data_IF_337436580808
#
_entry.id   IF_337436580808
#
_cell.length_a   1.000
_cell.length_b   1.000
_cell.length_c   1.000
_cell.angle_alpha   90.00
_cell.angle_beta   90.00
_cell.angle_gamma   90.00
#
_symmetry.space_group_name_H-M   'P 1'
#
loop_
_entity.id
_entity.type
_entity.pdbx_description
1 polymer ?
#
# COMPACT_ATOMS: atom_id res chain seq x y z
N UNK A 1 -5.89 11.58 4.90
CA UNK A 1 -5.93 10.99 6.51
C UNK A 1 -6.23 11.58 7.92
N UNK A 2 -6.27 11.09 9.01
CA UNK A 2 -6.94 12.00 10.14
C UNK A 2 -5.90 11.75 11.06
N UNK A 3 -5.68 12.79 12.32
CA UNK A 3 -5.22 12.50 13.29
C UNK A 3 -6.38 12.29 14.22
N UNK A 4 -6.26 11.15 15.22
CA UNK A 4 -6.52 10.74 16.34
C UNK A 4 -6.07 10.26 17.76
N UNK A 5 -6.03 10.53 18.44
CA UNK A 5 -4.85 9.72 19.42
C UNK A 5 -3.65 10.05 19.45
N UNK A 6 -3.39 10.56 18.80
CA UNK A 6 -1.71 10.97 18.54
C UNK A 6 -1.05 10.18 17.13
N UNK A 7 -2.53 9.57 16.52
CA UNK A 7 -1.92 8.41 15.55
C UNK A 7 -2.59 8.78 14.13
N UNK A 8 -1.52 8.79 13.30
CA UNK A 8 -3.08 9.22 11.91
C UNK A 8 -2.93 7.54 11.20
N UNK A 9 -4.65 7.98 10.88
CA UNK A 9 -5.22 6.32 10.51
C UNK A 9 -5.72 6.97 8.87
N UNK A 10 -6.71 6.07 8.23
CA UNK A 10 -7.50 6.57 7.13
C UNK A 10 -8.35 7.23 7.43
N UNK A 11 -9.19 8.24 6.66
CA UNK A 11 -10.07 9.01 6.63
C UNK A 11 -11.12 8.73 5.98
N UNK A 12 -12.35 7.28 6.31
CA UNK A 12 -13.05 6.96 5.51
C UNK A 12 -13.80 7.37 4.69
N UNK A 13 -14.48 8.91 5.93
CA UNK A 13 -15.42 9.79 5.32
C UNK A 13 -15.01 11.09 4.09
N UNK A 14 -13.51 11.23 4.37
CA UNK A 14 -13.45 11.86 3.21
C UNK A 14 -12.55 10.98 2.36
N UNK A 15 -12.19 9.43 2.14
CA UNK A 15 -12.08 8.29 1.29
C UNK A 15 -13.39 8.17 0.41
N UNK A 16 -14.64 8.82 0.86
CA UNK A 16 -16.15 8.09 0.10
C UNK A 16 -16.12 9.58 -0.50
N UNK A 17 -15.82 10.52 -0.52
CA UNK A 17 -15.62 11.87 -1.54
C UNK A 17 -15.13 12.45 -2.39
N UNK A 18 -14.32 11.26 -2.51
CA UNK A 18 -13.13 11.34 -3.36
C UNK A 18 -13.81 10.81 -4.82
N UNK A 19 -13.69 12.02 -5.83
CA UNK A 19 -14.17 11.78 -7.20
C UNK A 19 -12.84 10.76 -7.98
N UNK A 20 -13.96 9.69 -8.36
CA UNK A 20 -13.10 8.22 -8.68
C UNK A 20 -13.09 7.55 -9.78
N UNK A 21 -12.62 7.50 -10.77
CA UNK A 21 -13.22 6.01 -12.12
C UNK A 21 -12.22 4.99 -11.78
N UNK A 22 -13.44 3.93 -12.39
CA UNK A 22 -12.85 2.58 -12.50
C UNK A 22 -11.37 2.59 -13.48
N UNK A 23 -10.24 1.76 -12.89
CA UNK A 23 -9.23 1.87 -13.42
C UNK A 23 -8.20 2.97 -13.09
N UNK A 24 -8.68 4.20 -12.06
CA UNK A 24 -7.90 4.89 -11.61
C UNK A 24 -6.93 4.40 -10.31
N UNK A 25 -5.67 4.68 -10.45
CA UNK A 25 -4.56 4.75 -9.80
C UNK A 25 -4.39 5.24 -8.02
N UNK A 26 -4.38 4.49 -7.29
CA UNK A 26 -4.42 5.09 -5.51
C UNK A 26 -3.12 4.75 -5.04
N UNK A 27 -2.18 5.25 -4.66
CA UNK A 27 -0.95 5.34 -3.83
C UNK A 27 -1.08 5.19 -2.61
N UNK A 28 -0.39 4.15 -1.77
CA UNK A 28 -0.78 4.26 -0.64
C UNK A 28 1.03 3.95 0.01
N UNK A 29 1.44 4.80 1.10
CA UNK A 29 2.06 4.67 1.27
C UNK A 29 2.25 3.70 2.96
N UNK A 30 2.25 2.33 3.13
CA UNK A 30 2.21 1.36 4.21
C UNK A 30 3.45 0.52 4.55
N UNK A 31 4.05 0.86 5.87
CA UNK A 31 4.27 1.79 6.71
C UNK A 31 3.83 3.45 5.86
N UNK A 32 3.39 4.16 7.07
CA UNK A 32 3.60 5.38 6.22
C UNK A 32 4.20 6.52 6.73
N UNK A 33 5.14 6.75 5.84
CA UNK A 33 6.02 8.07 5.90
C UNK A 33 5.52 9.37 5.75
N UNK A 34 5.36 10.61 6.42
CA UNK A 34 6.46 10.43 7.64
C UNK A 34 5.62 10.27 8.79
N UNK A 35 4.94 9.79 8.98
CA UNK A 35 3.93 9.91 10.11
C UNK A 35 3.91 8.89 11.38
N UNK A 36 4.94 7.79 10.38
CA UNK A 36 5.51 6.66 11.43
C UNK A 36 4.14 5.78 11.37
N UNK A 37 3.13 5.71 10.47
CA UNK A 37 2.13 4.72 10.64
C UNK A 37 1.76 3.46 10.49
N UNK A 38 1.73 2.51 11.43
CA UNK A 38 1.55 0.90 10.48
C UNK A 38 0.27 0.72 10.42
N UNK A 39 -0.55 0.73 9.42
CA UNK A 39 -1.83 0.44 9.44
C UNK A 39 -2.40 -1.13 10.38
N UNK A 40 -3.57 -0.88 11.16
CA UNK A 40 -4.32 -2.15 11.39
C UNK A 40 -4.46 -3.16 10.03
N UNK A 41 -5.12 -4.28 10.70
CA UNK A 41 -5.74 -5.32 9.84
C UNK A 41 -7.35 -4.56 9.46
N UNK A 42 -7.50 -4.42 10.68
CA UNK A 42 -9.14 -3.66 10.55
C UNK A 42 -8.92 -2.82 9.47
N UNK A 43 -8.08 -1.62 9.63
CA UNK A 43 -8.05 -0.68 8.54
C UNK A 43 -7.62 -1.25 7.37
N UNK A 44 -6.91 -1.98 7.30
CA UNK A 44 -6.33 -2.12 5.57
C UNK A 44 -7.54 -3.37 5.32
N UNK A 45 -8.67 -3.80 5.84
CA UNK A 45 -9.87 -4.31 5.38
C UNK A 45 -10.68 -3.44 4.76
N UNK A 46 -10.95 -2.55 5.43
CA UNK A 46 -11.61 -1.56 5.16
C UNK A 46 -10.92 -0.96 3.99
N UNK A 47 -9.75 -0.47 3.97
CA UNK A 47 -9.33 0.11 2.65
C UNK A 47 -9.46 -0.53 1.24
N UNK A 48 -9.19 -1.98 1.67
CA UNK A 48 -9.51 -3.17 0.33
C UNK A 48 -10.55 -3.19 -0.01
N UNK A 49 -11.71 -3.34 0.86
CA UNK A 49 -13.35 -3.29 0.25
C UNK A 49 -13.25 -1.90 -0.45
N UNK A 50 -13.18 -0.78 0.16
CA UNK A 50 -12.83 0.57 -0.73
C UNK A 50 -12.63 0.84 -1.82
N UNK A 51 -11.27 0.16 -2.11
CA UNK A 51 -10.04 -0.05 -3.33
C UNK A 51 -11.03 -0.67 -4.55
N UNK A 52 -11.78 -2.10 -4.44
CA UNK A 52 -12.50 -3.07 -4.90
C UNK A 52 -13.78 -2.11 -5.32
N UNK A 53 -14.68 -1.93 -4.30
CA UNK A 53 -15.58 -1.49 -4.95
C UNK A 53 -15.81 -0.18 -5.69
N UNK A 54 -14.81 0.37 -6.01
CA UNK A 54 -14.69 1.71 -7.05
C UNK A 54 -13.94 0.89 -7.84
N UNK A 55 -13.29 -0.41 -8.10
CA UNK A 55 -12.71 -0.61 -9.36
C UNK A 55 -11.39 -0.09 -9.43
N UNK A 56 -10.72 0.33 -8.30
CA UNK A 56 -9.53 1.07 -8.76
C UNK A 56 -8.51 0.17 -8.46
N UNK A 57 -7.51 0.52 -9.22
CA UNK A 57 -5.55 -0.17 -8.67
C UNK A 57 -5.39 0.48 -7.57
N UNK A 58 -4.58 -0.29 -6.59
CA UNK A 58 -3.36 0.04 -5.75
C UNK A 58 -1.91 -0.05 -5.74
N UNK A 59 -1.01 0.96 -6.08
CA UNK A 59 -0.04 0.86 -5.59
C UNK A 59 0.40 1.21 -4.51
N UNK A 60 0.89 -0.03 -3.79
CA UNK A 60 1.29 -0.12 -2.68
C UNK A 60 2.65 0.60 -2.15
N UNK A 61 3.24 1.35 -1.74
CA UNK A 61 4.37 1.26 -1.19
C UNK A 61 4.91 0.86 0.09
N UNK A 62 5.87 -0.47 0.07
CA UNK A 62 6.00 -0.83 1.33
C UNK A 62 7.47 -1.21 1.84
N UNK A 63 8.35 -0.44 1.41
CA UNK A 63 9.61 0.00 1.93
C UNK A 63 9.85 0.04 3.00
N UNK A 64 9.01 0.46 3.48
CA UNK A 64 9.34 0.32 5.31
C UNK A 64 8.58 -0.44 5.93
N UNK A 65 8.42 -1.58 5.49
CA UNK A 65 7.74 -3.51 6.06
C UNK A 65 8.38 -3.85 7.22
N UNK A 66 9.61 -3.83 7.30
CA UNK A 66 10.76 -4.13 8.25
C UNK A 66 10.79 -3.16 9.75
N UNK A 67 10.69 -2.24 9.32
CA UNK A 67 10.83 -1.07 10.21
C UNK A 67 9.48 -0.69 11.52
N UNK A 68 9.12 -1.47 11.79
CA UNK A 68 7.84 -1.47 12.88
C UNK A 68 8.77 -1.75 14.39
N UNK A 69 8.72 -0.52 14.73
CA UNK A 69 9.18 -0.42 16.47
C UNK A 69 8.47 -0.56 17.53
N UNK A 70 7.01 -1.08 17.57
CA UNK A 70 6.82 -1.62 18.52
C UNK A 70 6.34 -2.35 18.36
N UNK A 71 7.01 -3.35 19.46
CA UNK A 71 6.91 -4.58 19.37
C UNK A 71 5.51 -5.41 19.32
N UNK A 72 4.35 -4.89 20.04
CA UNK A 72 2.76 -5.45 19.97
C UNK A 72 2.43 -5.32 18.31
N UNK A 73 3.17 -4.19 17.75
CA UNK A 73 2.40 -4.04 16.08
C UNK A 73 3.00 -5.04 15.05
N UNK A 74 2.69 -5.43 13.90
CA UNK A 74 3.04 -6.02 12.60
C UNK A 74 2.88 -5.83 11.47
N UNK A 75 3.45 -5.66 10.66
CA UNK A 75 3.32 -5.15 9.56
C UNK A 75 2.53 -6.16 8.05
N UNK A 76 1.24 -6.15 7.98
CA UNK A 76 0.41 -6.72 7.15
C UNK A 76 0.58 -6.74 5.45
N UNK A 77 0.85 -6.60 4.60
CA UNK A 77 1.35 -6.79 2.75
C UNK A 77 -0.34 -6.65 3.16
N UNK A 78 -0.39 -5.47 2.24
CA UNK A 78 -1.82 -5.22 1.75
C UNK A 78 -2.33 -6.37 0.80
N UNK A 79 -1.51 -6.50 0.39
CA UNK A 79 -1.92 -7.87 -0.98
C UNK A 79 -2.50 -9.01 -0.48
N UNK A 80 -1.72 -9.64 0.48
CA UNK A 80 -2.39 -10.31 1.05
C UNK A 80 -3.88 -10.33 2.00
N UNK A 81 -4.47 -9.36 2.52
CA UNK A 81 -5.73 -9.12 2.93
C UNK A 81 -6.88 -9.61 1.98
N UNK A 82 -7.05 -9.96 0.39
CA UNK A 82 -7.92 -10.37 -0.14
C UNK A 82 -6.94 -10.79 -1.41
N UNK A 83 -7.48 -11.99 -2.05
CA UNK A 83 -7.05 -12.37 -3.17
C UNK A 83 -7.40 -11.70 -4.44
N UNK A 84 -8.81 -11.00 -4.23
CA UNK A 84 -9.44 -10.39 -5.05
C UNK A 84 -7.98 -8.83 -5.27
N UNK A 85 -8.06 -8.18 -4.00
CA UNK A 85 -7.15 -6.84 -3.99
C UNK A 85 -5.79 -7.48 -4.36
N UNK A 86 -5.29 -8.40 -4.33
CA UNK A 86 -4.25 -9.03 -4.83
C UNK A 86 -4.36 -8.55 -6.58
N UNK A 87 -5.29 -9.25 -6.95
CA UNK A 87 -5.07 -8.75 -8.71
C UNK A 87 -5.28 -7.03 -9.20
N UNK A 88 -5.47 -6.12 -8.19
CA UNK A 88 -5.93 -4.89 -8.43
C UNK A 88 -4.10 -4.18 -7.56
N UNK A 89 -3.67 -4.93 -6.99
CA UNK A 89 -2.43 -4.68 -6.60
C UNK A 89 -0.69 -4.65 -6.84
N UNK A 90 -0.36 -3.36 -6.81
CA UNK A 90 1.17 -3.41 -6.87
C UNK A 90 1.95 -2.69 -5.80
N UNK A 91 2.60 -3.99 -5.51
CA UNK A 91 3.75 -4.08 -4.21
C UNK A 91 4.69 -3.41 -4.19
N UNK A 92 5.02 -2.49 -3.95
CA UNK A 92 6.49 -1.98 -4.43
C UNK A 92 7.19 -1.97 -2.67
N UNK A 93 8.52 -2.80 -2.47
CA UNK A 93 9.77 -2.60 -2.13
C UNK A 93 11.30 -2.54 -2.52
N UNK A 94 11.81 -2.36 -1.34
CA UNK A 94 13.19 -2.41 -1.83
C UNK A 94 13.90 -2.68 -0.05
N UNK A 95 15.18 -2.79 -0.27
CA UNK A 95 15.82 -3.56 0.85
C UNK A 95 17.17 -2.05 2.04
N UNK A 96 16.73 -0.72 0.85
CA UNK A 96 17.60 0.32 0.90
C UNK A 96 17.36 0.99 2.26
N UNK A 97 15.97 0.83 2.96
CA UNK A 97 15.58 1.40 4.56
C UNK A 97 16.19 0.55 5.33
N UNK A 98 15.78 -1.09 5.27
CA UNK A 98 15.65 -2.02 6.71
C UNK A 98 17.24 -2.09 6.43
N UNK A 99 18.31 -2.39 5.22
CA UNK A 99 19.69 -2.40 5.16
C UNK A 99 20.37 -1.19 5.26
N UNK A 100 20.16 -0.15 5.16
CA UNK A 100 20.55 0.98 5.09
C UNK A 100 21.55 1.13 3.78
N UNK A 101 20.73 0.65 2.65
CA UNK A 101 21.45 0.37 1.39
C UNK A 101 21.07 1.01 0.42
N UNK A 102 20.79 2.77 0.58
CA UNK A 102 19.88 3.47 -0.38
C UNK A 102 21.18 3.77 -1.51
N UNK A 103 21.94 3.31 -1.66
CA UNK A 103 23.42 3.77 -2.85
C UNK A 103 23.01 2.81 -3.87
N UNK A 104 22.16 1.60 -3.46
CA UNK A 104 22.92 0.42 -4.40
C UNK A 104 21.44 0.52 -5.80
N UNK A 105 20.43 1.28 -5.09
CA UNK A 105 19.54 1.26 -6.74
C UNK A 105 18.34 0.30 -6.81
N UNK A 106 18.83 -0.87 -5.71
CA UNK A 106 17.35 -2.25 -5.93
C UNK A 106 16.40 -1.69 -5.34
N UNK A 107 15.30 -2.52 -6.44
CA UNK A 107 13.69 -2.36 -5.80
C UNK A 107 13.11 -3.59 -6.47
N UNK A 108 11.66 -3.52 -6.10
CA UNK A 108 11.61 -4.85 -6.52
C UNK A 108 9.37 -4.42 -6.94
N UNK A 109 9.23 -4.97 -7.85
CA UNK A 109 7.60 -5.17 -7.70
C UNK A 109 7.20 -6.70 -7.39
N UNK A 110 5.69 -6.70 -6.62
CA UNK A 110 5.73 -7.94 -6.47
C UNK A 110 3.60 -7.68 -7.17
N UNK A 111 3.70 -8.04 -8.22
CA UNK A 111 2.45 -8.25 -9.27
C UNK A 111 1.91 -9.49 -9.35
N UNK A 112 0.64 -10.07 -8.81
CA UNK A 112 -0.11 -11.11 -8.78
C UNK A 112 -0.96 -11.41 -10.00
N UNK A 113 -1.22 -10.02 -10.55
CA UNK A 113 -2.04 -10.28 -12.21
C UNK A 113 -1.09 -10.03 -13.28
N UNK A 114 -1.09 -11.33 -14.16
CA UNK A 114 -0.30 -11.42 -14.83
C UNK A 114 -0.64 -10.22 -15.69
N UNK A 115 -2.00 -9.87 -16.16
CA UNK A 115 -2.10 -8.65 -17.28
C UNK A 115 -1.57 -7.18 -16.97
N UNK A 116 -1.80 -6.78 -15.36
CA UNK A 116 -1.53 -5.97 -14.77
C UNK A 116 0.49 -5.93 -14.76
N UNK A 117 0.79 -6.92 -14.50
CA UNK A 117 1.91 -7.04 -14.82
C UNK A 117 2.72 -6.58 -15.81
N UNK A 118 1.67 -7.00 -16.90
CA UNK A 118 2.55 -6.79 -18.53
C UNK A 118 2.53 -4.86 -18.83
N UNK A 119 1.45 -4.88 -18.48
CA UNK A 119 0.98 -3.30 -18.21
C UNK A 119 2.50 -2.60 -17.60
N UNK A 120 2.39 -2.54 -16.10
CA UNK A 120 3.23 -2.23 -14.90
C UNK A 120 4.87 -1.78 -16.16
N UNK A 121 4.90 -3.17 -16.75
CA UNK A 121 6.36 -3.48 -17.47
C UNK A 121 6.26 -2.59 -18.65
N UNK A 122 5.41 -2.57 -19.21
CA UNK A 122 5.50 -1.41 -20.46
C UNK A 122 5.14 0.10 -19.77
N UNK A 123 4.94 0.47 -18.90
CA UNK A 123 5.07 1.99 -18.40
C UNK A 123 6.75 1.72 -17.70
N UNK A 124 7.10 0.69 -17.49
CA UNK A 124 8.63 1.33 -16.93
C UNK A 124 9.40 1.32 -18.16
N UNK A 125 9.43 1.22 -19.03
CA UNK A 125 10.38 1.11 -20.30
C UNK A 125 10.54 2.58 -20.97
#
# INVERSE_FOLDING_TARGET
>A
MKLENHRFSFDFVALEKLDTSPGDLFMLCHPHNPVGTAYTKAELHQFAEWIISRNLYLCSDEIHCDLILDSESKHFPIANISPELAKHCITLMAPSKTFNLSGFGCSFAIISEPELRVKFKKACQ
#
